data_IF_757501331870
#
_entry.id   IF_757501331870
#
_cell.length_a   1.000
_cell.length_b   1.000
_cell.length_c   1.000
_cell.angle_alpha   90.00
_cell.angle_beta   90.00
_cell.angle_gamma   90.00
#
_symmetry.space_group_name_H-M   'P 1'
#
loop_
_entity.id
_entity.type
_entity.pdbx_description
1 polymer ?
#
# COMPACT_ATOMS: atom_id res chain seq x y z
N UNK A 1 -22.68 0.34 -15.86
CA UNK A 1 -22.56 -0.01 -14.22
C UNK A 1 -22.98 -1.46 -14.03
N UNK A 2 -22.28 -2.22 -13.69
CA UNK A 2 -22.79 -3.61 -13.18
C UNK A 2 -22.54 -3.40 -11.67
N UNK A 3 -24.06 -3.40 -10.78
CA UNK A 3 -24.53 -3.56 -9.73
C UNK A 3 -23.89 -4.71 -8.97
N UNK A 4 -22.74 -5.13 -8.75
CA UNK A 4 -22.30 -6.31 -7.93
C UNK A 4 -23.95 -6.61 -7.11
N UNK A 5 -24.64 -7.73 -7.70
CA UNK A 5 -25.39 -8.36 -6.35
C UNK A 5 -25.34 -9.20 -5.69
N UNK A 6 -24.54 -8.78 -4.04
CA UNK A 6 -23.86 -9.45 -3.58
C UNK A 6 -24.67 -10.74 -3.05
N UNK A 7 -24.57 -11.87 -2.68
CA UNK A 7 -25.57 -13.10 -2.24
C UNK A 7 -25.06 -12.60 -0.67
N UNK A 8 -26.32 -11.95 0.19
CA UNK A 8 -26.34 -11.76 1.20
C UNK A 8 -27.53 -10.36 1.66
N UNK A 9 -27.06 -9.88 0.45
CA UNK A 9 -27.49 -8.16 0.69
C UNK A 9 -29.33 -8.08 0.98
N UNK A 10 -30.13 -9.24 0.97
CA UNK A 10 -31.24 -9.78 1.27
C UNK A 10 -31.41 -9.74 2.58
N UNK A 11 -30.14 -9.84 3.14
CA UNK A 11 -30.70 -9.76 4.81
C UNK A 11 -30.75 -9.14 5.29
N UNK A 12 -31.40 -8.39 6.58
CA UNK A 12 -31.00 -7.41 7.23
C UNK A 12 -30.21 -7.40 8.31
N UNK A 13 -29.31 -8.47 8.46
CA UNK A 13 -28.30 -8.42 9.35
C UNK A 13 -27.27 -8.36 8.65
N UNK A 14 -27.23 -8.47 6.98
CA UNK A 14 -25.93 -8.35 6.33
C UNK A 14 -25.52 -7.60 6.29
N UNK A 15 -23.74 -7.71 7.19
CA UNK A 15 -22.69 -6.61 7.77
C UNK A 15 -22.02 -5.96 6.18
N UNK A 16 -22.51 -6.35 5.05
CA UNK A 16 -22.04 -5.60 3.94
C UNK A 16 -20.76 -7.07 3.68
N UNK A 17 -21.12 -8.12 3.89
CA UNK A 17 -19.95 -9.46 3.61
C UNK A 17 -18.46 -9.16 3.79
N UNK A 18 -17.79 -8.00 3.97
CA UNK A 18 -16.65 -7.61 3.67
C UNK A 18 -15.85 -7.87 4.70
N UNK A 19 -16.21 -8.37 6.08
CA UNK A 19 -14.88 -8.92 6.58
C UNK A 19 -14.32 -10.40 6.49
N UNK A 20 -15.36 -11.16 5.55
CA UNK A 20 -14.66 -12.38 5.11
C UNK A 20 -13.81 -12.29 3.57
N UNK A 21 -14.08 -11.12 2.76
CA UNK A 21 -13.30 -11.03 1.66
C UNK A 21 -12.36 -11.05 2.09
N UNK A 22 -11.38 -11.80 1.29
CA UNK A 22 -10.07 -12.16 1.14
C UNK A 22 -9.29 -10.70 1.11
N UNK A 23 -9.58 -9.53 0.34
CA UNK A 23 -8.86 -8.24 0.28
C UNK A 23 -9.28 -6.97 1.55
N UNK A 24 -9.93 -7.64 2.26
CA UNK A 24 -10.58 -6.80 3.25
C UNK A 24 -9.36 -6.31 4.55
N UNK A 25 -8.79 -7.43 5.11
CA UNK A 25 -7.31 -7.05 5.61
C UNK A 25 -6.41 -5.95 5.03
N UNK A 26 -6.50 -6.41 3.81
CA UNK A 26 -5.12 -5.35 2.88
C UNK A 26 -5.93 -3.85 3.09
N UNK A 27 -7.04 -3.79 3.00
CA UNK A 27 -7.63 -2.64 2.69
C UNK A 27 -8.27 -1.65 3.91
N UNK A 28 -7.89 -2.78 5.63
CA UNK A 28 -8.18 -1.98 6.87
C UNK A 28 -6.80 -1.59 7.21
N UNK A 29 -5.74 -2.47 6.93
CA UNK A 29 -4.18 -2.09 6.97
C UNK A 29 -3.65 -0.91 6.04
N UNK A 30 -4.72 -1.07 4.89
CA UNK A 30 -4.11 0.42 4.22
C UNK A 30 -4.91 1.40 4.44
N UNK A 31 -6.29 1.77 5.16
CA UNK A 31 -6.67 2.76 6.19
C UNK A 31 -5.93 3.03 7.36
N UNK A 32 -5.26 1.69 7.73
CA UNK A 32 -5.00 1.64 9.27
C UNK A 32 -3.32 2.79 9.04
N UNK A 33 -2.39 2.66 8.14
CA UNK A 33 -1.26 3.30 7.88
C UNK A 33 -1.54 4.95 7.32
N UNK A 34 -2.75 5.13 6.82
CA UNK A 34 -2.93 6.83 6.43
C UNK A 34 -3.65 7.66 7.23
N UNK A 35 -4.12 6.99 8.13
CA UNK A 35 -5.65 7.68 9.21
C UNK A 35 -5.43 7.13 10.54
N UNK A 36 -4.77 6.76 10.85
CA UNK A 36 -4.45 5.96 12.02
C UNK A 36 -3.06 6.28 12.69
N UNK A 37 -2.91 7.35 13.57
CA UNK A 37 -1.76 7.39 14.11
C UNK A 37 -0.91 6.92 15.25
N UNK A 38 -1.96 5.98 15.56
CA UNK A 38 -1.54 4.95 16.72
C UNK A 38 -0.92 3.40 16.00
N UNK A 39 -1.12 3.63 14.55
CA UNK A 39 -0.99 2.62 13.72
C UNK A 39 0.90 2.37 13.78
N UNK A 40 1.22 0.97 14.02
CA UNK A 40 3.19 1.15 13.72
C UNK A 40 3.68 1.32 12.56
N UNK A 41 2.77 1.01 11.38
CA UNK A 41 3.67 2.07 10.34
C UNK A 41 3.67 3.34 10.12
N UNK A 42 2.50 4.30 11.24
CA UNK A 42 1.86 5.94 10.65
C UNK A 42 3.06 6.57 10.40
N UNK A 43 4.28 6.60 10.85
CA UNK A 43 5.28 8.00 10.58
C UNK A 43 6.15 7.61 9.58
N UNK A 44 5.65 6.27 8.22
CA UNK A 44 6.10 5.69 7.05
C UNK A 44 5.31 6.06 6.03
N UNK A 45 4.12 6.72 6.55
CA UNK A 45 2.62 6.59 5.56
C UNK A 45 2.00 8.07 6.17
N UNK A 46 0.94 7.85 6.55
CA UNK A 46 0.02 8.92 7.02
C UNK A 46 0.77 10.58 8.21
N UNK A 47 2.12 9.49 8.65
CA UNK A 47 3.10 10.78 9.47
C UNK A 47 3.78 11.51 8.38
N UNK A 48 3.75 10.96 6.96
CA UNK A 48 4.30 12.12 5.38
C UNK A 48 3.66 12.09 4.95
N UNK A 49 2.22 12.29 5.12
CA UNK A 49 0.87 13.11 4.28
C UNK A 49 0.77 12.33 3.40
N UNK A 50 1.10 11.26 3.20
CA UNK A 50 0.72 10.17 2.09
C UNK A 50 -1.25 9.57 2.69
N UNK A 51 -1.81 9.71 1.70
CA UNK A 51 -3.65 9.70 2.02
C UNK A 51 -4.34 8.42 0.84
N UNK A 52 -5.55 8.09 1.18
CA UNK A 52 -6.42 7.03 0.71
C UNK A 52 -7.29 8.14 -0.25
N UNK A 53 -7.77 7.57 -1.33
CA UNK A 53 -9.05 8.57 -1.88
C UNK A 53 -10.01 8.46 -1.08
N UNK A 54 -10.93 9.15 -1.04
CA UNK A 54 -12.22 9.41 -0.47
C UNK A 54 -13.50 8.31 -1.00
N UNK A 55 -13.03 7.84 -2.19
CA UNK A 55 -14.02 7.16 -2.68
C UNK A 55 -13.64 5.64 -1.85
N UNK A 56 -12.36 5.42 -2.28
CA UNK A 56 -11.71 4.03 -1.16
C UNK A 56 -11.47 4.14 0.48
N UNK A 57 -11.97 5.54 0.68
CA UNK A 57 -11.72 5.63 2.21
C UNK A 57 -13.08 5.50 3.06
N UNK A 58 -14.31 5.59 2.37
CA UNK A 58 -15.84 5.08 2.97
C UNK A 58 -15.73 3.81 2.51
N UNK A 59 -15.80 3.47 1.01
CA UNK A 59 -15.78 1.98 0.55
C UNK A 59 -15.00 1.45 0.15
N UNK A 60 -15.14 -0.29 0.91
CA UNK A 60 -14.63 -1.20 0.58
C UNK A 60 -15.14 -2.18 -0.96
N UNK A 61 -16.02 -1.93 -1.46
CA UNK A 61 -16.09 -2.23 -2.52
C UNK A 61 -16.15 -1.54 -3.79
N UNK A 62 -15.60 -0.47 -3.69
CA UNK A 62 -14.97 0.57 -4.66
C UNK A 62 -13.83 0.45 -4.49
N UNK A 63 -12.57 -0.10 -3.40
CA UNK A 63 -11.62 -0.52 -3.60
C UNK A 63 -11.61 -2.26 -3.98
N UNK A 64 -12.17 -3.08 -4.27
CA UNK A 64 -12.47 -4.28 -4.63
C UNK A 64 -12.51 -4.19 -6.24
N UNK A 65 -13.92 -3.23 -6.14
CA UNK A 65 -13.91 -2.93 -8.22
C UNK A 65 -12.87 -2.41 -8.57
N UNK A 66 -12.24 -1.63 -8.18
CA UNK A 66 -11.05 -0.86 -8.45
C UNK A 66 -10.09 -1.45 -8.96
N UNK A 67 -9.62 -2.43 -7.97
CA UNK A 67 -8.30 -3.43 -7.54
C UNK A 67 -8.34 -4.77 -8.50
N UNK A 68 -9.69 -5.31 -8.65
CA UNK A 68 -9.99 -6.39 -8.99
C UNK A 68 -9.23 -7.53 -8.09
N UNK A 69 -9.18 -8.69 -8.53
CA UNK A 69 -8.98 -10.28 -7.81
C UNK A 69 -7.11 -9.79 -7.82
N UNK A 70 -6.82 -9.86 -6.21
CA UNK A 70 -5.54 -10.20 -6.25
C UNK A 70 -4.94 -11.36 -6.69
N UNK A 71 -3.95 -11.51 -7.64
CA UNK A 71 -3.51 -12.63 -8.99
C UNK A 71 -2.89 -13.65 -7.71
N UNK A 72 -3.21 -14.87 -8.35
CA UNK A 72 -3.03 -16.02 -7.64
C UNK A 72 -1.22 -16.62 -7.61
N UNK A 73 -1.17 -17.08 -6.40
CA UNK A 73 0.68 -17.72 -6.34
C UNK A 73 0.79 -17.28 -5.13
N UNK A 74 1.99 -17.92 -4.58
CA UNK A 74 2.46 -18.29 -2.74
C UNK A 74 3.83 -18.20 -3.50
N UNK A 75 4.76 -18.02 -2.61
CA UNK A 75 5.95 -17.64 -1.51
C UNK A 75 6.58 -19.28 -1.38
N UNK A 76 7.39 -19.85 -1.87
CA UNK A 76 7.72 -20.98 -1.08
C UNK A 76 7.33 -21.21 0.50
N UNK A 77 7.60 -20.40 1.39
CA UNK A 77 6.48 -19.73 2.72
C UNK A 77 5.15 -19.95 2.60
N UNK A 78 4.28 -20.38 1.71
CA UNK A 78 2.98 -20.07 1.27
C UNK A 78 1.95 -18.91 1.81
N UNK A 79 2.67 -17.86 1.23
CA UNK A 79 2.31 -16.30 1.99
C UNK A 79 2.13 -16.01 0.54
N UNK A 80 0.89 -15.41 0.18
CA UNK A 80 0.77 -14.54 -0.83
C UNK A 80 1.76 -13.67 -1.71
N UNK A 81 1.82 -14.25 -2.61
CA UNK A 81 3.25 -13.78 -3.80
C UNK A 81 2.61 -12.17 -3.94
N UNK A 82 1.59 -11.92 -3.89
CA UNK A 82 1.07 -10.10 -4.60
C UNK A 82 0.96 -9.82 -2.95
N UNK A 83 0.94 -8.24 -2.86
CA UNK A 83 0.34 -7.21 -2.34
C UNK A 83 0.07 -5.96 -2.72
N UNK A 84 -0.82 -5.40 -2.16
CA UNK A 84 -0.89 -3.75 -2.76
C UNK A 84 0.11 -2.88 -2.78
N UNK A 85 1.00 -2.31 -3.50
CA UNK A 85 1.79 -1.31 -3.87
C UNK A 85 0.97 -0.12 -4.07
N UNK A 86 2.01 0.89 -4.22
CA UNK A 86 1.83 2.27 -4.82
C UNK A 86 3.07 1.86 -5.78
N UNK A 87 2.35 2.95 -7.09
CA UNK A 87 3.69 2.71 -8.16
C UNK A 87 4.53 3.88 -8.24
N UNK A 88 3.78 4.93 -7.89
CA UNK A 88 4.87 6.05 -7.07
C UNK A 88 4.17 6.10 -5.26
N UNK A 89 5.52 5.59 -4.79
CA UNK A 89 5.52 5.60 -3.40
C UNK A 89 5.25 6.66 -2.57
N UNK A 90 5.61 7.87 -2.92
CA UNK A 90 5.14 9.12 -2.63
C UNK A 90 3.70 9.74 -2.31
N UNK A 91 2.82 9.28 -3.52
CA UNK A 91 2.12 9.20 -3.93
C UNK A 91 0.93 8.40 -2.90
N UNK A 92 -0.68 9.00 -3.19
CA UNK A 92 -1.92 8.50 -2.64
C UNK A 92 -2.52 7.01 -2.88
N UNK A 93 -2.98 6.59 -1.77
CA UNK A 93 -3.89 4.87 -2.64
C UNK A 93 -4.73 5.57 -3.42
N UNK A 94 -5.13 5.26 -4.98
CA UNK A 94 -6.09 5.24 -5.95
C UNK A 94 -6.22 4.29 -6.75
N UNK A 95 -6.44 3.98 -7.59
CA UNK A 95 -6.96 3.27 -8.68
C UNK A 95 -5.88 3.58 -9.42
N UNK A 96 -5.71 4.34 -9.38
CA UNK A 96 -4.31 5.13 -10.85
C UNK A 96 -2.61 4.99 -10.65
N UNK A 97 -2.46 5.14 -8.96
CA UNK A 97 -1.63 5.25 -8.13
C UNK A 97 -1.52 3.44 -7.39
N UNK A 98 -2.23 2.65 -7.12
CA UNK A 98 -2.01 1.31 -6.71
C UNK A 98 -2.03 0.01 -7.34
N UNK A 99 -1.51 -0.87 -7.41
CA UNK A 99 -1.21 -2.26 -8.22
C UNK A 99 -0.69 -3.68 -7.53
N UNK A 100 -1.23 -4.61 -7.97
CA UNK A 100 -1.33 -6.01 -7.43
C UNK A 100 0.71 -5.97 -7.36
N UNK A 101 1.62 -6.13 -6.75
CA UNK A 101 3.20 -6.36 -6.87
C UNK A 101 4.10 -7.21 -6.12
N UNK A 102 4.38 -8.06 -6.56
CA UNK A 102 5.33 -8.72 -5.58
C UNK A 102 6.50 -8.03 -4.95
N UNK A 103 7.38 -8.65 -3.78
CA UNK A 103 7.80 -8.31 -3.00
C UNK A 103 9.00 -7.79 -3.83
N UNK A 104 9.69 -8.58 -4.72
CA UNK A 104 10.68 -7.88 -5.65
C UNK A 104 10.23 -6.71 -6.42
N UNK A 105 9.28 -6.25 -6.79
CA UNK A 105 8.82 -4.89 -7.63
C UNK A 105 8.35 -4.32 -6.33
N UNK A 106 8.24 -4.25 -5.21
CA UNK A 106 7.92 -3.71 -4.19
C UNK A 106 9.30 -3.11 -3.50
N UNK A 107 10.50 -4.18 -3.70
CA UNK A 107 11.77 -3.51 -2.94
C UNK A 107 12.32 -2.58 -3.71
N UNK A 108 12.12 -2.67 -5.34
CA UNK A 108 12.55 -2.03 -6.55
C UNK A 108 11.97 -0.19 -6.86
N UNK A 109 10.88 -0.18 -5.96
CA UNK A 109 9.85 0.92 -5.35
C UNK A 109 10.06 1.18 -4.31
N UNK A 110 11.07 1.27 -3.23
CA UNK A 110 11.73 2.11 -2.22
C UNK A 110 11.86 3.00 -3.08
N UNK A 111 12.35 4.03 -1.95
CA UNK A 111 12.90 4.97 -1.52
C UNK A 111 14.25 4.77 -1.30
N UNK A 112 14.75 5.57 -2.18
CA UNK A 112 16.39 5.70 -2.07
C UNK A 112 17.27 5.65 -0.59
N UNK A 113 18.07 4.93 -0.25
CA UNK A 113 18.87 5.65 1.55
C UNK A 113 19.56 6.33 1.32
N UNK A 114 19.54 6.80 3.12
CA UNK A 114 20.66 8.34 3.12
C UNK A 114 21.81 8.35 2.31
N UNK A 115 22.49 6.99 2.12
CA UNK A 115 23.77 7.05 1.23
C UNK A 115 23.33 6.98 -0.17
N UNK A 116 22.03 6.96 -0.90
CA UNK A 116 21.73 7.36 -2.03
C UNK A 116 22.57 8.32 -2.53
N UNK A 117 23.76 8.29 -3.48
CA UNK A 117 24.65 9.64 -3.97
C UNK A 117 25.63 9.99 -2.95
N UNK A 118 25.94 9.45 -1.76
CA UNK A 118 27.07 9.71 -1.01
C UNK A 118 28.25 9.46 -1.53
N UNK A 119 29.25 10.60 -1.82
CA UNK A 119 30.92 10.29 -1.94
C UNK A 119 31.35 9.36 -0.80
N UNK A 120 32.33 8.73 -1.40
CA UNK A 120 33.20 8.23 -0.19
C UNK A 120 34.62 8.87 -0.47
N UNK A 121 34.75 9.71 0.71
CA UNK A 121 36.11 10.42 1.23
C UNK A 121 37.65 9.02 0.78
N UNK A 122 38.51 9.08 -0.04
CA UNK A 122 39.31 8.55 0.35
C UNK A 122 40.63 8.79 1.61
N UNK A 123 40.59 9.94 2.37
CA UNK A 123 41.60 10.20 3.25
C UNK A 123 40.84 9.90 4.26
N UNK A 124 39.66 10.02 4.75
CA UNK A 124 39.48 9.56 5.84
C UNK A 124 38.15 8.70 6.26
N UNK A 125 38.37 7.87 4.89
CA UNK A 125 37.48 6.35 5.32
C UNK A 125 35.67 6.85 5.51
N UNK A 126 35.43 8.21 5.07
CA UNK A 126 33.73 8.11 5.77
C UNK A 126 32.95 8.24 4.61
N UNK A 127 32.17 8.29 4.74
CA UNK A 127 30.60 8.99 3.17
C UNK A 127 30.82 10.49 3.49
N UNK A 128 30.88 11.60 2.84
CA UNK A 128 30.51 12.44 2.60
C UNK A 128 28.92 13.18 2.88
N UNK A 129 28.69 13.44 3.62
CA UNK A 129 27.38 13.93 3.59
C UNK A 129 26.36 14.33 2.15
N UNK A 130 25.54 14.12 2.08
CA UNK A 130 24.60 14.04 0.83
C UNK A 130 24.77 15.43 1.07
N UNK A 131 24.88 16.05 -0.64
CA UNK A 131 25.68 17.47 -0.75
C UNK A 131 25.32 18.92 -0.27
N UNK A 132 25.42 19.34 0.65
CA UNK A 132 25.49 20.91 1.03
C UNK A 132 26.03 21.64 -0.79
N UNK A 133 24.90 21.48 -1.56
CA UNK A 133 25.33 22.50 -2.69
C UNK A 133 24.56 23.63 -2.91
N UNK A 134 25.89 24.60 -2.59
CA UNK A 134 25.50 25.83 -2.24
C UNK A 134 24.73 26.46 -3.34
#
# INVERSE_FOLDING_TARGET
MSAYSHPGSANSNWRGGKYSHPLYQIYNDMLGRCHRPTHTRWANYGGRGITVCDRWRTDFWAFVADMGPRPDGKTPGGRPLYSLDRTDNDGPYTPENCRWATASQQAQNRRDTAYAGTVHDPESGRFLPKGDAA
#
